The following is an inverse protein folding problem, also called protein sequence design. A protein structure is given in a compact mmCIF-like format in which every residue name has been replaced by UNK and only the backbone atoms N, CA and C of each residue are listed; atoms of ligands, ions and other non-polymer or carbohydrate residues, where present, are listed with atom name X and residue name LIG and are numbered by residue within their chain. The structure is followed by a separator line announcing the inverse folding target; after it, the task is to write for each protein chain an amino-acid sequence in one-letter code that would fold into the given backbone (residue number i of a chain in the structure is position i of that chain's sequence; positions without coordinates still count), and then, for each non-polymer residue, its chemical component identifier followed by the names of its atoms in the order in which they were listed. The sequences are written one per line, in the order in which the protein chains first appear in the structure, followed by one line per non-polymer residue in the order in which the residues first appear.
data_IF_224867347330
#
_entry.id   IF_224867347330
#
_cell.length_a   1.000
_cell.length_b   1.000
_cell.length_c   1.000
_cell.angle_alpha   90.00
_cell.angle_beta   90.00
_cell.angle_gamma   90.00
#
_symmetry.space_group_name_H-M   'P 1'
#
loop_
_entity.id
_entity.type
_entity.pdbx_description
1 polymer ?
#
# COMPACT_ATOMS: atom_id res chain seq x y z
N UNK A 1 -4.31 32.62 61.91
CA UNK A 1 -4.64 31.96 61.85
C UNK A 1 -4.38 30.54 61.75
N UNK A 2 -4.93 29.16 62.43
CA UNK A 2 -4.02 28.50 62.99
C UNK A 2 -3.15 27.94 62.27
N UNK A 3 -2.00 27.37 62.33
CA UNK A 3 -0.70 26.38 61.48
C UNK A 3 -1.77 25.70 60.54
N UNK A 4 -3.03 24.72 60.87
CA UNK A 4 -3.50 24.13 60.41
C UNK A 4 -4.68 24.77 59.07
N UNK A 5 -5.17 26.09 59.16
CA UNK A 5 -5.94 26.60 58.53
C UNK A 5 -5.07 26.99 57.08
N UNK A 6 -3.54 27.41 57.43
CA UNK A 6 -2.83 27.73 56.67
C UNK A 6 -2.52 26.89 55.48
N UNK A 7 -2.01 25.74 55.94
CA UNK A 7 -1.61 24.68 55.33
C UNK A 7 -2.84 24.11 54.43
N UNK A 8 -4.41 24.30 54.74
CA UNK A 8 -5.43 24.13 54.49
C UNK A 8 -5.44 24.76 53.50
N UNK A 9 -5.52 26.14 53.19
CA UNK A 9 -5.41 26.99 52.58
C UNK A 9 -4.01 27.22 51.02
N UNK A 10 -2.84 26.56 51.73
CA UNK A 10 -1.62 26.40 50.50
C UNK A 10 -1.90 25.23 49.79
N UNK A 11 -2.90 23.84 50.48
CA UNK A 11 -3.32 22.70 50.00
C UNK A 11 -4.07 22.89 49.05
N UNK A 12 -5.62 24.01 49.33
CA UNK A 12 -6.53 23.89 48.23
C UNK A 12 -6.05 24.88 47.19
N UNK A 13 -5.05 26.37 47.08
CA UNK A 13 -4.43 26.66 46.03
C UNK A 13 -3.69 25.87 45.21
N UNK A 14 -2.75 24.63 45.79
CA UNK A 14 -2.36 23.69 44.65
C UNK A 14 -3.17 23.16 44.25
N UNK A 15 -3.99 22.68 44.44
CA UNK A 15 -5.18 22.04 43.77
C UNK A 15 -5.67 22.51 42.64
N UNK A 16 -6.17 24.08 43.30
CA UNK A 16 -6.66 25.02 41.78
C UNK A 16 -5.65 25.13 40.82
N UNK A 17 -4.52 25.49 40.92
CA UNK A 17 -3.48 25.81 40.19
C UNK A 17 -3.09 24.38 39.51
N UNK A 18 -3.19 23.11 40.35
CA UNK A 18 -3.37 22.05 38.97
C UNK A 18 -4.11 21.46 38.16
N UNK A 19 -5.10 22.07 38.26
CA UNK A 19 -6.67 22.10 37.76
C UNK A 19 -6.87 23.23 36.80
N UNK A 20 -6.19 24.49 37.24
CA UNK A 20 -6.11 25.46 36.05
C UNK A 20 -4.81 25.04 35.13
N UNK A 21 -4.02 24.58 35.58
CA UNK A 21 -2.66 24.26 34.51
C UNK A 21 -3.28 23.06 33.29
N UNK A 22 -3.85 21.94 34.08
CA UNK A 22 -4.99 21.05 33.16
C UNK A 22 -5.25 21.64 31.97
N UNK A 23 -6.56 22.57 32.48
CA UNK A 23 -7.34 23.64 31.48
C UNK A 23 -7.00 24.08 30.56
N UNK A 24 -6.02 24.85 30.93
CA UNK A 24 -4.83 25.27 30.16
C UNK A 24 -4.29 24.59 29.08
N UNK A 25 -3.65 23.79 29.51
CA UNK A 25 -2.91 23.15 28.73
C UNK A 25 -4.22 22.33 27.62
N UNK A 26 -5.45 21.44 28.33
CA UNK A 26 -6.08 21.00 27.29
C UNK A 26 -6.64 22.04 26.17
N UNK A 27 -6.62 23.44 26.80
CA UNK A 27 -7.00 24.33 25.64
C UNK A 27 -6.22 24.65 24.89
N UNK A 28 -5.00 24.67 24.42
CA UNK A 28 -3.65 24.75 23.61
C UNK A 28 -4.79 24.22 22.07
N UNK A 29 -4.45 25.07 21.14
CA UNK A 29 -5.06 24.57 19.79
C UNK A 29 -3.60 23.99 19.32
N UNK A 30 -3.76 23.07 18.21
CA UNK A 30 -2.96 22.63 17.29
C UNK A 30 -3.71 22.26 15.69
N UNK A 31 -3.02 22.21 15.36
CA UNK A 31 -3.38 21.90 13.87
C UNK A 31 -3.29 20.37 13.69
N UNK A 32 -4.25 19.25 13.52
CA UNK A 32 -4.20 18.16 13.39
C UNK A 32 -4.95 17.55 12.23
N UNK A 33 -4.38 16.94 11.34
CA UNK A 33 -5.14 16.05 10.08
C UNK A 33 -6.52 15.66 10.28
N UNK A 34 -7.29 15.63 9.66
CA UNK A 34 -8.31 15.52 9.10
C UNK A 34 -9.34 14.36 9.87
N UNK A 35 -8.22 13.97 9.16
CA UNK A 35 -8.50 11.55 9.36
C UNK A 35 -7.18 11.77 9.90
N UNK A 36 -7.36 10.34 10.86
CA UNK A 36 -5.98 9.78 11.60
C UNK A 36 -6.47 8.29 11.54
N UNK A 37 -5.69 7.13 11.45
CA UNK A 37 -5.79 6.16 11.44
C UNK A 37 -5.47 5.36 12.82
N UNK A 38 -5.84 4.37 14.09
CA UNK A 38 -5.67 4.50 15.27
C UNK A 38 -5.47 2.86 15.27
N UNK A 39 -4.46 2.44 15.63
CA UNK A 39 -3.80 0.96 15.76
C UNK A 39 -4.81 0.65 16.69
N UNK A 40 -5.13 -0.69 16.67
CA UNK A 40 -5.41 -1.46 17.62
C UNK A 40 -4.48 -1.75 18.95
N UNK A 41 -4.48 -1.92 19.60
CA UNK A 41 -3.88 -2.33 21.12
C UNK A 41 -4.10 -1.28 22.02
N UNK A 42 -2.86 -1.08 22.82
CA UNK A 42 -3.05 -0.46 24.15
C UNK A 42 -2.32 0.91 24.14
N UNK A 43 -3.11 2.13 25.14
CA UNK A 43 -3.16 3.23 24.71
C UNK A 43 -1.40 3.66 24.16
N UNK A 44 -0.32 2.84 24.86
CA UNK A 44 1.05 2.81 25.08
C UNK A 44 1.25 3.02 23.18
N UNK A 45 0.96 1.95 22.76
CA UNK A 45 1.22 1.58 21.62
C UNK A 45 0.25 2.51 20.35
N UNK A 46 -0.69 3.26 20.86
CA UNK A 46 -1.36 4.48 19.88
C UNK A 46 -0.52 5.39 20.16
N UNK A 47 0.10 6.00 21.26
CA UNK A 47 0.44 7.01 21.06
C UNK A 47 2.34 6.58 20.99
N UNK A 48 2.66 5.63 20.78
CA UNK A 48 4.13 5.66 19.99
C UNK A 48 3.94 5.21 18.62
N UNK A 49 2.37 4.63 17.87
CA UNK A 49 2.29 5.19 16.87
C UNK A 49 2.42 6.57 16.05
N UNK A 50 1.00 7.17 17.23
CA UNK A 50 1.08 8.72 16.68
C UNK A 50 2.52 9.58 16.65
N UNK A 51 3.38 9.16 17.56
CA UNK A 51 5.16 10.04 17.87
C UNK A 51 5.20 9.80 16.43
N UNK A 52 5.42 8.59 16.11
CA UNK A 52 6.36 7.94 14.85
C UNK A 52 5.86 8.54 13.93
N UNK A 53 4.12 9.70 13.27
CA UNK A 53 3.66 10.01 12.53
C UNK A 53 3.95 11.49 13.09
N UNK A 54 4.42 12.02 13.48
CA UNK A 54 4.62 13.10 13.71
C UNK A 54 3.44 13.99 14.51
N UNK A 55 2.18 13.05 15.16
CA UNK A 55 1.48 13.77 15.43
C UNK A 55 2.28 14.44 17.04
N UNK A 56 1.71 15.63 17.50
CA UNK A 56 1.88 16.70 18.53
C UNK A 56 0.93 15.74 19.72
N UNK A 57 1.57 14.67 20.13
CA UNK A 57 0.72 14.05 21.21
C UNK A 57 2.33 13.72 22.61
N UNK A 58 1.68 13.41 23.60
CA UNK A 58 2.90 13.61 24.66
C UNK A 58 2.49 12.41 25.75
N UNK A 59 3.12 12.21 26.57
CA UNK A 59 2.82 11.57 27.65
C UNK A 59 1.95 11.99 28.92
N UNK A 60 1.66 13.10 28.85
CA UNK A 60 0.76 14.13 29.88
C UNK A 60 -1.02 13.13 29.15
N UNK A 61 -0.88 13.73 27.80
CA UNK A 61 -1.90 13.06 26.29
C UNK A 61 -2.03 12.04 27.14
N UNK A 62 -1.47 10.68 27.39
CA UNK A 62 -1.79 9.74 27.73
C UNK A 62 -1.96 9.21 28.55
N UNK A 63 -1.53 10.13 29.75
CA UNK A 63 -2.01 9.92 31.37
C UNK A 63 -3.98 10.50 31.09
N UNK A 64 -4.11 11.51 30.34
CA UNK A 64 -5.42 12.12 30.10
C UNK A 64 -6.40 10.73 29.33
N UNK A 65 -5.81 10.67 28.43
CA UNK A 65 -6.97 9.46 27.64
C UNK A 65 -6.73 7.94 28.33
N UNK A 66 -6.38 7.83 29.45
CA UNK A 66 -6.88 6.41 30.80
C UNK A 66 -7.54 7.00 31.43
N UNK A 67 -8.07 8.47 31.39
CA UNK A 67 -9.54 9.07 32.39
C UNK A 67 -10.08 9.00 31.11
N UNK A 68 -10.37 9.58 29.73
CA UNK A 68 -11.16 9.59 28.71
C UNK A 68 -11.64 8.52 28.40
N UNK A 69 -11.12 7.39 28.18
CA UNK A 69 -11.04 5.90 27.95
C UNK A 69 -9.97 5.69 26.61
N UNK A 70 -10.07 4.54 26.00
CA UNK A 70 -9.29 4.13 25.37
C UNK A 70 -10.03 4.61 23.85
N UNK A 71 -8.03 5.39 22.92
CA UNK A 71 -8.97 5.42 21.65
C UNK A 71 -9.83 4.47 20.70
N UNK A 72 -10.54 4.84 19.75
CA UNK A 72 -11.43 3.41 18.98
C UNK A 72 -10.55 3.53 18.17
N UNK A 73 -9.87 2.27 18.24
CA UNK A 73 -9.00 1.82 16.77
C UNK A 73 -10.18 1.69 15.26
N UNK A 74 -9.10 2.27 14.30
CA UNK A 74 -9.23 2.10 12.88
C UNK A 74 -9.29 4.16 12.36
N UNK A 75 -10.44 4.05 11.66
CA UNK A 75 -10.18 5.53 11.04
C UNK A 75 -11.06 6.60 11.86
N UNK A 76 -10.46 7.58 12.22
CA UNK A 76 -11.21 8.51 13.50
C UNK A 76 -11.35 9.70 12.29
N UNK A 77 -12.54 10.52 12.36
CA UNK A 77 -12.46 11.92 11.32
C UNK A 77 -11.95 12.77 13.06
N UNK A 78 -11.35 14.20 12.58
CA UNK A 78 -10.96 15.21 13.67
C UNK A 78 -11.83 16.42 13.11
N UNK A 79 -12.83 17.05 13.42
CA UNK A 79 -13.27 18.19 13.43
C UNK A 79 -12.46 19.48 13.99
N UNK A 80 -12.27 20.17 13.35
CA UNK A 80 -12.06 21.16 13.89
C UNK A 80 -12.73 22.37 15.12
N UNK A 81 -12.62 22.67 15.78
CA UNK A 81 -13.33 23.04 16.39
C UNK A 81 -13.12 25.03 16.38
N UNK A 82 -12.09 25.19 15.66
CA UNK A 82 -11.65 26.54 15.35
C UNK A 82 -11.78 26.47 13.66
N UNK A 83 -12.98 26.95 12.97
CA UNK A 83 -12.81 26.64 11.88
C UNK A 83 -12.33 27.75 10.73
N UNK A 84 -12.22 29.05 11.77
CA UNK A 84 -11.28 29.96 10.90
C UNK A 84 -10.13 29.57 10.84
N UNK A 85 -9.15 29.24 11.47
CA UNK A 85 -7.62 28.66 11.66
C UNK A 85 -7.66 27.01 11.43
N UNK A 86 -8.61 26.62 11.71
CA UNK A 86 -8.34 25.00 10.92
C UNK A 86 -7.78 24.33 12.19
N UNK A 87 -7.79 24.54 13.05
CA UNK A 87 -7.64 23.90 14.57
C UNK A 87 -8.45 23.41 16.09
N UNK A 88 -7.85 22.48 16.28
CA UNK A 88 -8.34 21.57 17.52
C UNK A 88 -7.81 22.18 18.88
N UNK A 89 -8.27 22.30 19.66
CA UNK A 89 -8.20 22.51 20.84
C UNK A 89 -7.87 20.75 21.60
N UNK A 90 -6.55 20.92 22.10
CA UNK A 90 -5.96 19.50 22.58
C UNK A 90 -6.85 18.65 23.31
N UNK A 91 -7.92 19.35 24.23
CA UNK A 91 -8.57 18.30 25.06
C UNK A 91 -9.90 17.84 23.88
N UNK A 92 -10.35 18.39 22.78
CA UNK A 92 -11.38 18.08 22.04
C UNK A 92 -10.40 16.89 21.23
N UNK A 93 -9.66 17.22 20.74
CA UNK A 93 -8.30 16.05 20.21
C UNK A 93 -8.44 15.00 20.79
N UNK A 94 -8.42 14.91 21.80
CA UNK A 94 -8.26 14.09 23.26
C UNK A 94 -9.79 13.12 22.97
N UNK A 95 -10.59 13.87 22.63
CA UNK A 95 -11.27 13.68 23.46
C UNK A 95 -12.10 12.76 22.01
N UNK A 96 -12.50 13.68 20.91
CA UNK A 96 -12.21 12.98 19.69
C UNK A 96 -11.98 11.51 19.61
N UNK A 97 -11.09 11.33 19.13
CA UNK A 97 -9.88 10.11 19.53
C UNK A 97 -10.58 9.04 20.11
N UNK A 98 -11.95 9.22 21.37
CA UNK A 98 -12.34 7.93 22.02
C UNK A 98 -13.48 8.26 21.46
N UNK A 99 -14.20 9.36 20.68
CA UNK A 99 -16.15 9.44 20.42
C UNK A 99 -16.47 8.91 18.61
N UNK A 100 -15.15 9.45 18.12
CA UNK A 100 -15.38 9.53 16.63
C UNK A 100 -15.29 8.93 15.83
N UNK A 101 -16.12 8.60 14.51
CA UNK A 101 -15.15 7.33 13.50
C UNK A 101 -15.75 8.50 12.23
N UNK A 102 -14.56 7.86 11.26
CA UNK A 102 -14.64 8.55 9.68
C UNK A 102 -15.56 7.61 9.26
N UNK A 103 -16.68 8.45 7.90
CA UNK A 103 -16.80 7.69 7.02
C UNK A 103 -15.79 7.37 6.12
N UNK A 104 -15.95 5.77 5.52
CA UNK A 104 -15.39 4.90 4.78
C UNK A 104 -15.53 4.63 3.67
N UNK A 105 -14.89 4.74 2.42
CA UNK A 105 -15.21 4.56 0.94
C UNK A 105 -13.75 3.49 0.72
N UNK A 106 -14.77 2.39 -0.45
CA UNK A 106 -13.77 1.46 -0.77
C UNK A 106 -12.98 1.95 -1.66
N UNK A 107 -11.65 1.30 -1.81
CA UNK A 107 -10.54 1.47 -3.16
C UNK A 107 -10.12 0.49 -2.80
N UNK A 108 -10.23 -0.31 -4.34
CA UNK A 108 -9.93 -1.65 -4.42
C UNK A 108 -8.69 -1.54 -5.68
N UNK A 109 -7.34 -2.29 -6.05
CA UNK A 109 -6.72 -2.65 -6.40
C UNK A 109 -6.69 -3.79 -6.83
N UNK A 110 -7.28 -4.21 -8.50
CA UNK A 110 -6.89 -5.42 -8.66
C UNK A 110 -5.77 -5.66 -9.18
N UNK A 111 -5.63 -7.46 -9.28
CA UNK A 111 -4.21 -7.88 -9.44
C UNK A 111 -4.19 -7.62 -11.17
N UNK A 112 -2.58 -7.17 -11.59
CA UNK A 112 -2.29 -7.26 -13.08
C UNK A 112 -2.63 -5.45 -13.17
N UNK A 113 -3.44 -4.51 -12.22
CA UNK A 113 -3.45 -3.27 -12.55
C UNK A 113 -2.17 -2.51 -12.31
N UNK A 114 -1.82 -1.23 -12.86
CA UNK A 114 -0.88 -0.65 -12.69
C UNK A 114 -0.94 0.46 -11.51
N UNK A 115 0.41 1.23 -11.26
CA UNK A 115 -0.16 2.35 -10.26
C UNK A 115 -0.45 3.70 -11.26
N UNK A 116 -0.16 4.04 -12.54
CA UNK A 116 -1.17 5.09 -12.80
C UNK A 116 -2.36 5.31 -13.19
N UNK A 117 -2.92 3.97 -13.34
CA UNK A 117 -4.25 3.84 -13.21
C UNK A 117 -5.20 3.69 -11.94
N UNK A 118 -4.57 3.24 -10.90
CA UNK A 118 -4.58 3.12 -9.75
C UNK A 118 -4.58 4.41 -9.23
N UNK A 119 -3.74 5.27 -9.07
CA UNK A 119 -3.78 7.13 -9.07
C UNK A 119 -4.87 7.90 -9.46
N UNK A 120 -5.03 7.39 -11.02
CA UNK A 120 -6.19 7.63 -11.70
C UNK A 120 -7.71 7.48 -10.88
N UNK A 121 -8.17 6.68 -10.25
CA UNK A 121 -8.82 5.76 -9.47
C UNK A 121 -9.07 6.49 -8.09
N UNK A 122 -7.90 7.01 -7.63
CA UNK A 122 -7.86 7.44 -6.53
C UNK A 122 -8.02 8.88 -6.42
N UNK A 123 -7.96 9.25 -7.25
CA UNK A 123 -7.70 11.14 -7.39
C UNK A 123 -9.23 11.43 -7.61
N UNK A 124 -9.71 10.28 -9.04
CA UNK A 124 -11.40 10.37 -8.93
C UNK A 124 -12.22 9.93 -8.02
N UNK A 125 -11.67 9.46 -7.21
CA UNK A 125 -12.76 8.46 -6.63
C UNK A 125 -12.87 9.44 -4.94
N UNK A 126 -11.53 9.61 -4.65
CA UNK A 126 -11.49 10.89 -3.65
C UNK A 126 -11.24 12.49 -3.58
N UNK A 127 -11.29 12.65 -5.05
CA UNK A 127 -11.36 14.64 -5.56
C UNK A 127 -9.58 15.17 -5.44
N UNK A 128 -8.88 13.93 -5.11
CA UNK A 128 -7.60 14.19 -4.90
C UNK A 128 -6.68 14.77 -5.84
N UNK A 129 -5.47 15.34 -5.74
CA UNK A 129 -4.71 16.62 -7.10
C UNK A 129 -4.16 14.74 -6.95
N UNK A 130 -3.50 14.42 -8.67
CA UNK A 130 -2.98 13.24 -9.04
C UNK A 130 -1.70 13.18 -8.98
N UNK A 131 -0.84 14.45 -9.21
CA UNK A 131 0.42 15.55 -8.69
C UNK A 131 0.71 15.28 -7.60
N UNK A 132 0.08 15.41 -6.98
CA UNK A 132 0.52 15.30 -5.11
C UNK A 132 0.44 13.55 -4.71
N UNK A 133 -0.25 12.80 -5.48
CA UNK A 133 -0.24 11.29 -4.90
C UNK A 133 0.55 10.83 -6.02
N UNK A 134 1.46 11.18 -6.91
CA UNK A 134 2.44 10.59 -7.68
C UNK A 134 3.70 11.20 -7.17
N UNK A 135 3.73 12.28 -6.18
CA UNK A 135 4.95 13.14 -5.40
C UNK A 135 4.90 11.98 -4.36
N UNK A 136 4.04 11.83 -3.39
CA UNK A 136 3.93 11.04 -2.49
C UNK A 136 4.08 9.98 -2.65
N UNK A 137 3.73 9.01 -3.65
CA UNK A 137 4.41 7.56 -3.61
C UNK A 137 5.44 7.50 -4.16
N UNK A 138 6.40 8.96 -4.60
CA UNK A 138 7.93 8.35 -4.89
C UNK A 138 8.84 8.40 -4.02
N UNK A 139 7.85 9.26 -2.69
CA UNK A 139 8.55 9.86 -1.41
C UNK A 139 8.44 8.45 -0.62
N UNK A 140 8.00 8.18 -0.79
CA UNK A 140 8.01 6.97 0.09
C UNK A 140 8.28 5.08 -0.78
N UNK A 141 8.38 4.97 -2.15
CA UNK A 141 8.94 3.73 -2.64
C UNK A 141 9.66 4.41 -3.76
N UNK A 142 11.13 3.40 -4.18
CA UNK A 142 12.03 3.17 -4.65
C UNK A 142 11.16 2.65 -6.46
N UNK A 143 10.28 2.01 -5.97
CA UNK A 143 9.22 1.10 -6.83
C UNK A 143 8.28 1.49 -7.37
N UNK A 144 8.77 1.89 -8.77
CA UNK A 144 7.65 2.30 -9.83
C UNK A 144 6.39 1.72 -9.84
N UNK A 145 5.65 0.68 -9.82
CA UNK A 145 4.85 -0.52 -9.45
C UNK A 145 5.26 -1.61 -8.56
N UNK A 146 4.12 -2.22 -8.44
CA UNK A 146 3.98 -3.97 -7.70
C UNK A 146 4.27 -3.55 -6.03
N UNK A 147 4.43 -2.14 -5.41
CA UNK A 147 4.50 -2.21 -4.15
C UNK A 147 2.97 -2.18 -3.60
N UNK A 148 1.78 -1.42 -4.15
CA UNK A 148 0.61 -1.68 -3.16
C UNK A 148 0.01 -3.08 -3.43
N UNK A 149 -0.27 -3.81 -2.27
CA UNK A 149 -0.36 -4.89 -2.71
C UNK A 149 -2.44 -5.32 -3.31
N UNK A 150 -2.55 -5.88 -4.29
CA UNK A 150 -4.08 -5.96 -4.21
C UNK A 150 -5.09 -6.40 -3.20
N UNK A 151 -5.98 -5.52 -3.19
CA UNK A 151 -6.90 -5.68 -1.76
C UNK A 151 -8.01 -4.65 -2.03
N UNK A 152 -9.30 -4.36 -1.56
CA UNK A 152 -9.97 -3.69 -1.20
C UNK A 152 -9.49 -2.81 0.55
N UNK A 153 -9.51 -1.41 0.08
CA UNK A 153 -9.01 -1.35 1.54
C UNK A 153 -10.06 0.23 2.02
N UNK A 154 -10.15 0.00 3.46
CA UNK A 154 -11.41 1.07 3.46
C UNK A 154 -10.81 2.52 3.75
N UNK A 155 -10.97 3.27 2.81
CA UNK A 155 -10.22 4.36 2.96
C UNK A 155 -10.97 5.70 3.36
N UNK A 156 -10.72 6.66 4.57
CA UNK A 156 -11.64 7.81 4.58
C UNK A 156 -11.61 8.68 4.06
N UNK A 157 -13.04 9.48 3.89
CA UNK A 157 -13.36 10.71 2.98
C UNK A 157 -12.47 11.44 3.87
N UNK A 158 -11.95 12.38 2.65
CA UNK A 158 -10.71 13.17 3.56
C UNK A 158 -9.68 13.28 3.89
N UNK A 159 -9.20 12.68 3.69
CA UNK A 159 -7.62 12.05 3.96
C UNK A 159 -7.14 12.60 2.57
N UNK A 160 -5.52 12.97 3.15
CA UNK A 160 -4.90 13.75 2.48
C UNK A 160 -3.77 12.72 1.74
N UNK A 161 -3.34 13.30 0.59
CA UNK A 161 -2.56 12.43 -0.90
C UNK A 161 -1.32 11.63 0.05
N UNK A 162 -0.35 12.49 1.02
CA UNK A 162 0.66 11.99 1.43
C UNK A 162 0.34 11.16 2.81
N UNK A 163 -0.58 10.97 3.54
CA UNK A 163 -0.96 10.48 4.62
C UNK A 163 -1.94 9.12 3.84
N UNK A 164 -2.58 9.26 2.58
CA UNK A 164 -2.74 8.47 1.86
C UNK A 164 -2.05 7.21 1.58
N UNK A 165 -1.05 7.68 0.65
CA UNK A 165 0.05 6.84 0.16
C UNK A 165 0.78 6.40 0.72
N UNK A 166 1.60 6.79 2.23
CA UNK A 166 1.77 6.17 3.52
C UNK A 166 1.44 5.09 4.21
N UNK A 167 0.09 5.39 4.39
CA UNK A 167 -0.83 4.34 4.28
C UNK A 167 -0.74 3.19 3.96
N UNK A 168 -1.26 3.00 2.51
CA UNK A 168 -1.56 2.34 1.34
C UNK A 168 0.09 1.45 1.52
N UNK A 169 1.28 2.04 1.22
CA UNK A 169 2.51 1.41 1.49
C UNK A 169 2.99 0.58 2.54
N UNK A 170 2.59 1.15 3.23
CA UNK A 170 3.06 0.58 4.73
C UNK A 170 2.16 -0.62 4.87
N UNK A 171 0.99 -0.58 4.74
CA UNK A 171 0.02 -2.02 4.83
C UNK A 171 0.33 -2.99 3.94
N UNK A 172 0.67 -2.51 2.79
CA UNK A 172 1.20 -3.60 1.81
C UNK A 172 2.55 -4.37 1.88
N UNK A 173 3.52 -3.22 2.52
CA UNK A 173 5.20 -3.93 3.00
C UNK A 173 4.77 -4.60 3.76
N UNK A 174 3.84 -4.80 4.93
CA UNK A 174 3.38 -5.31 5.95
C UNK A 174 3.20 -6.51 5.16
N UNK A 175 1.89 -7.19 4.63
CA UNK A 175 1.58 -7.88 3.50
C UNK A 175 2.93 -8.53 2.96
N UNK A 176 3.47 -8.02 1.83
CA UNK A 176 4.59 -8.00 1.50
C UNK A 176 5.25 -9.15 2.54
N UNK A 177 6.03 -8.50 3.38
CA UNK A 177 6.64 -8.77 4.75
C UNK A 177 6.27 -10.51 5.01
N UNK A 178 4.61 -10.57 5.36
CA UNK A 178 4.38 -11.43 6.18
C UNK A 178 4.37 -12.66 5.18
N UNK A 179 3.59 -12.50 3.92
CA UNK A 179 3.48 -13.54 2.82
C UNK A 179 5.13 -13.90 2.54
N UNK A 180 6.22 -13.52 2.79
CA UNK A 180 7.61 -13.67 2.23
C UNK A 180 8.18 -14.85 3.14
N UNK A 181 7.81 -14.12 4.87
CA UNK A 181 8.12 -14.97 6.09
C UNK A 181 7.18 -16.43 5.98
N UNK A 182 6.42 -16.33 5.11
CA UNK A 182 5.12 -17.92 5.25
C UNK A 182 5.66 -18.48 4.40
N UNK A 183 6.06 -18.05 2.97
CA UNK A 183 6.49 -19.00 1.61
C UNK A 183 8.08 -18.96 1.80
N UNK A 184 8.91 -18.17 2.17
CA UNK A 184 10.07 -17.98 2.40
C UNK A 184 10.86 -18.64 3.28
N UNK A 185 10.45 -18.57 4.76
CA UNK A 185 10.92 -18.43 5.96
C UNK A 185 11.59 -17.59 6.07
N UNK A 186 11.95 -16.82 5.42
CA UNK A 186 12.54 -15.21 5.57
C UNK A 186 12.26 -13.94 4.75
N UNK A 187 12.38 -12.87 4.85
CA UNK A 187 12.27 -11.54 4.07
C UNK A 187 13.42 -10.94 3.67
N UNK A 188 13.73 -10.85 2.33
CA UNK A 188 14.96 -10.15 1.61
C UNK A 188 13.89 -9.33 0.86
N UNK A 189 14.22 -8.02 1.10
CA UNK A 189 13.46 -6.70 0.35
C UNK A 189 13.46 -7.47 -1.46
N UNK A 190 14.93 -7.06 -1.68
CA UNK A 190 15.29 -7.49 -3.20
C UNK A 190 15.39 -8.80 -4.21
N UNK A 191 15.51 -9.75 -2.93
CA UNK A 191 14.81 -11.37 -3.17
C UNK A 191 13.09 -10.79 -3.32
N UNK A 192 12.60 -11.13 -2.73
CA UNK A 192 10.79 -10.49 -2.97
C UNK A 192 10.52 -9.67 -4.15
N UNK A 193 10.97 -8.48 -4.37
CA UNK A 193 10.67 -7.72 -5.45
C UNK A 193 11.26 -8.72 -6.66
N UNK A 194 12.30 -9.01 -6.96
CA UNK A 194 12.53 -9.98 -8.13
C UNK A 194 10.91 -10.89 -8.25
N UNK A 195 10.45 -11.74 -6.89
CA UNK A 195 9.45 -12.58 -7.54
C UNK A 195 8.05 -11.91 -7.90
N UNK A 196 8.19 -10.79 -6.88
CA UNK A 196 6.42 -9.58 -7.81
C UNK A 196 7.11 -9.28 -9.36
N UNK A 197 8.30 -8.95 -9.96
CA UNK A 197 8.56 -8.78 -11.13
C UNK A 197 7.91 -9.57 -11.64
N UNK A 198 8.72 -10.78 -11.75
CA UNK A 198 8.04 -12.17 -11.99
C UNK A 198 6.55 -12.40 -12.11
N UNK A 199 6.48 -12.31 -10.85
CA UNK A 199 4.76 -12.35 -10.67
C UNK A 199 3.40 -11.66 -11.79
N UNK A 200 4.45 -10.23 -11.72
CA UNK A 200 3.52 -9.44 -12.34
C UNK A 200 3.49 -9.39 -13.63
N UNK A 201 4.60 -10.14 -14.55
CA UNK A 201 4.41 -10.56 -15.99
C UNK A 201 3.44 -11.94 -16.12
N UNK A 202 3.85 -13.12 -15.14
CA UNK A 202 2.61 -14.11 -15.01
C UNK A 202 1.01 -13.47 -14.79
N UNK A 203 0.74 -12.40 -13.70
CA UNK A 203 -0.01 -12.07 -13.74
C UNK A 203 -0.92 -11.41 -14.95
N UNK A 204 -0.36 -11.28 -15.67
CA UNK A 204 -0.48 -10.16 -17.20
C UNK A 204 -0.80 -11.51 -18.45
N UNK A 205 0.33 -12.54 -18.55
CA UNK A 205 -0.20 -13.58 -19.48
C UNK A 205 -1.06 -14.73 -18.65
N UNK A 206 -1.36 -15.12 -17.91
CA UNK A 206 -1.95 -15.72 -17.31
C UNK A 206 -3.44 -15.93 -17.72
N UNK A 207 -4.07 -17.21 -18.81
CA UNK A 207 -5.28 -17.02 -18.72
C UNK A 207 -6.18 -17.17 -17.55
N UNK A 208 -5.62 -17.77 -16.42
CA UNK A 208 -6.20 -18.28 -14.80
C UNK A 208 -5.06 -18.54 -14.30
N UNK A 209 -5.34 -19.16 -12.98
CA UNK A 209 -4.39 -19.15 -12.03
C UNK A 209 -4.21 -20.77 -12.13
N UNK A 210 -4.39 -21.41 -12.68
CA UNK A 210 -4.44 -22.85 -12.98
C UNK A 210 -2.67 -23.04 -14.02
N UNK A 211 -2.78 -21.90 -14.91
CA UNK A 211 -1.76 -21.34 -15.84
C UNK A 211 -0.87 -21.44 -15.16
N UNK A 212 -0.97 -19.98 -14.01
CA UNK A 212 0.57 -19.65 -13.59
C UNK A 212 1.66 -19.92 -13.37
N UNK A 213 1.58 -21.31 -12.41
CA UNK A 213 2.98 -22.13 -12.46
C UNK A 213 3.57 -22.76 -13.47
N UNK A 214 2.43 -22.56 -14.66
CA UNK A 214 3.21 -23.21 -16.38
C UNK A 214 3.76 -21.73 -16.70
N UNK A 215 3.37 -20.91 -16.74
CA UNK A 215 3.92 -19.92 -17.48
C UNK A 215 5.31 -19.25 -16.83
N UNK A 216 5.10 -19.34 -14.90
CA UNK A 216 6.32 -19.21 -13.99
C UNK A 216 7.42 -20.05 -15.07
N UNK A 217 7.16 -21.09 -15.35
CA UNK A 217 7.93 -22.40 -15.57
C UNK A 217 8.43 -21.99 -17.20
N UNK A 218 7.98 -21.21 -17.87
CA UNK A 218 8.27 -20.98 -19.57
C UNK A 218 8.65 -19.68 -19.02
N UNK A 219 8.76 -18.84 -18.02
CA UNK A 219 9.80 -17.66 -18.22
C UNK A 219 11.01 -18.54 -17.79
N UNK A 220 11.53 -19.11 -16.73
CA UNK A 220 12.80 -19.06 -15.91
C UNK A 220 13.08 -20.66 -17.13
N UNK A 221 12.65 -21.28 -18.15
CA UNK A 221 13.01 -21.96 -19.10
C UNK A 221 13.71 -21.00 -20.28
N UNK A 222 12.87 -20.03 -20.42
CA UNK A 222 13.48 -18.91 -21.63
C UNK A 222 15.04 -18.40 -20.52
N UNK A 223 14.92 -17.87 -19.44
CA UNK A 223 16.13 -17.07 -19.04
C UNK A 223 17.06 -18.31 -18.56
N UNK A 224 16.95 -19.84 -18.31
CA UNK A 224 18.26 -20.71 -18.51
C UNK A 224 18.67 -20.84 -19.98
N UNK A 225 18.06 -20.70 -21.06
CA UNK A 225 18.37 -20.65 -22.08
C UNK A 225 18.39 -19.47 -22.98
N UNK A 226 18.85 -18.42 -22.03
CA UNK A 226 19.14 -17.24 -22.61
C UNK A 226 18.69 -16.44 -23.39
N UNK A 227 17.06 -17.18 -23.99
CA UNK A 227 16.21 -16.55 -24.73
C UNK A 227 15.64 -15.03 -24.35
N UNK A 228 15.79 -14.32 -25.33
CA UNK A 228 14.39 -13.22 -25.07
C UNK A 228 13.19 -13.48 -23.84
N UNK A 229 12.35 -13.28 -23.33
CA UNK A 229 11.12 -13.25 -22.73
C UNK A 229 10.02 -13.18 -23.89
N UNK A 230 10.12 -12.26 -24.28
CA UNK A 230 9.26 -11.73 -25.63
C UNK A 230 7.45 -11.96 -25.28
N UNK A 231 7.58 -11.53 -24.28
CA UNK A 231 5.81 -11.48 -23.25
C UNK A 231 5.35 -9.96 -23.27
N UNK A 232 4.12 -10.02 -24.20
CA UNK A 232 3.59 -8.53 -23.79
C UNK A 232 2.79 -8.06 -22.76
N UNK A 233 2.29 -8.70 -21.53
CA UNK A 233 2.59 -8.65 -20.33
C UNK A 233 3.50 -7.54 -19.59
N UNK A 234 4.68 -7.40 -20.22
CA UNK A 234 6.04 -6.88 -20.08
C UNK A 234 5.49 -5.19 -20.75
N UNK A 235 5.10 -5.29 -21.98
CA UNK A 235 4.71 -4.35 -22.61
C UNK A 235 3.21 -3.51 -21.78
N UNK A 236 2.62 -3.96 -21.26
CA UNK A 236 1.53 -3.38 -20.80
C UNK A 236 1.92 -2.73 -18.95
N UNK A 237 2.88 -1.87 -18.77
CA UNK A 237 3.50 -1.14 -17.58
C UNK A 237 3.15 0.17 -17.84
N UNK A 238 2.54 0.84 -16.64
CA UNK A 238 2.16 2.20 -16.65
C UNK A 238 0.73 2.62 -17.24
N UNK A 239 0.80 3.90 -17.91
CA UNK A 239 0.16 4.39 -18.39
C UNK A 239 -0.31 3.17 -19.66
N UNK A 240 0.45 2.60 -20.68
CA UNK A 240 0.02 1.22 -21.02
C UNK A 240 -0.41 0.22 -21.05
N UNK A 241 -1.01 -0.09 -19.52
CA UNK A 241 -1.33 -1.21 -18.99
C UNK A 241 -2.71 -1.29 -20.15
N UNK A 242 -3.42 -0.71 -20.62
CA UNK A 242 -4.79 -0.85 -21.10
C UNK A 242 -4.79 -0.72 -22.84
N UNK A 243 -3.53 -0.37 -23.20
CA UNK A 243 -3.46 -0.27 -24.54
C UNK A 243 -2.75 -1.68 -25.47
N UNK A 244 -3.64 -1.28 -26.51
CA UNK A 244 -3.13 -2.88 -27.28
C UNK A 244 -1.47 -3.01 -27.95
N UNK A 245 -1.27 -3.99 -27.70
CA UNK A 245 0.05 -4.44 -28.47
C UNK A 245 0.07 -4.83 -29.71
N UNK A 246 0.98 -4.22 -30.36
CA UNK A 246 1.03 -3.99 -31.94
C UNK A 246 2.68 -4.74 -32.22
N UNK A 247 2.58 -4.90 -33.45
CA UNK A 247 3.91 -4.70 -33.95
C UNK A 247 4.71 -3.78 -34.15
N UNK A 248 4.01 -2.74 -34.65
CA UNK A 248 4.65 -1.23 -34.23
C UNK A 248 5.35 -1.32 -33.07
N UNK A 249 4.13 -0.93 -32.07
CA UNK A 249 4.83 -1.14 -30.66
C UNK A 249 6.09 -1.73 -30.06
N UNK A 250 6.23 -2.89 -30.47
CA UNK A 250 6.97 -4.22 -30.37
C UNK A 250 8.52 -3.75 -30.68
N UNK A 251 8.52 -3.35 -32.10
CA UNK A 251 9.65 -2.86 -32.33
C UNK A 251 9.99 -0.94 -32.34
N UNK A 252 9.19 -0.35 -31.95
CA UNK A 252 8.99 1.11 -31.64
C UNK A 252 9.62 1.46 -30.11
N UNK A 253 8.92 0.42 -28.78
CA UNK A 253 9.52 0.94 -27.44
C UNK A 253 10.84 0.65 -27.29
N UNK A 254 11.81 1.46 -26.68
CA UNK A 254 12.35 0.87 -26.36
C UNK A 254 12.87 0.99 -24.75
N UNK A 255 11.98 0.81 -24.16
CA UNK A 255 11.66 0.82 -22.77
C UNK A 255 12.89 -0.31 -22.11
N UNK A 256 12.89 -0.52 -21.04
CA UNK A 256 13.59 -1.32 -20.35
C UNK A 256 12.72 -2.91 -20.13
N UNK A 257 11.06 -2.08 -20.43
CA UNK A 257 9.87 -3.32 -20.13
C UNK A 257 9.79 -4.34 -21.35
N UNK A 258 10.51 -3.53 -22.21
CA UNK A 258 10.32 -4.40 -24.02
C UNK A 258 11.07 -5.83 -23.62
N UNK A 259 10.85 -6.52 -23.32
CA UNK A 259 11.17 -8.11 -23.34
C UNK A 259 11.17 -8.90 -24.46
N UNK A 260 10.91 -8.15 -25.61
CA UNK A 260 11.42 -8.66 -27.21
C UNK A 260 12.35 -8.08 -27.26
N UNK A 261 13.27 -6.77 -26.91
CA UNK A 261 14.56 -6.15 -27.17
C UNK A 261 15.71 -6.61 -26.15
N UNK A 262 14.85 -6.59 -24.83
CA UNK A 262 15.57 -6.78 -24.04
C UNK A 262 15.83 -8.19 -23.51
N UNK A 263 16.97 -8.85 -23.24
CA UNK A 263 17.04 -10.38 -22.52
C UNK A 263 16.55 -9.78 -20.97
N UNK A 264 16.24 -10.62 -20.25
CA UNK A 264 16.27 -11.15 -19.01
C UNK A 264 15.21 -10.65 -18.32
N UNK A 265 14.60 -10.55 -16.84
CA UNK A 265 13.48 -9.56 -16.38
C UNK A 265 13.47 -8.06 -16.46
N UNK A 266 12.49 -7.14 -16.43
CA UNK A 266 12.70 -5.94 -16.32
C UNK A 266 13.14 -5.53 -15.06
N UNK A 267 14.00 -4.41 -15.02
CA UNK A 267 13.87 -3.91 -13.30
C UNK A 267 13.40 -3.76 -12.24
N UNK A 268 11.64 -3.67 -12.69
CA UNK A 268 10.90 -3.50 -11.78
C UNK A 268 9.59 -4.10 -11.95
N UNK A 269 8.30 -4.69 -11.18
CA UNK A 269 7.29 -5.04 -11.58
C UNK A 269 6.49 -4.45 -12.68
N UNK A 270 5.46 -5.25 -13.44
CA UNK A 270 4.88 -4.04 -14.40
C UNK A 270 3.51 -3.68 -14.34
N UNK A 271 2.69 -3.81 -13.13
CA UNK A 271 1.54 -4.10 -12.25
C UNK A 271 1.87 -4.65 -11.12
N UNK A 272 0.57 -4.95 -10.39
CA UNK A 272 0.08 -5.21 -9.23
C UNK A 272 0.21 -6.59 -9.42
N UNK A 273 0.83 -8.07 -8.47
CA UNK A 273 1.08 -9.71 -8.47
C UNK A 273 0.02 -9.69 -7.57
N UNK A 274 -0.97 -10.98 -7.78
CA UNK A 274 -1.61 -11.44 -6.72
C UNK A 274 -0.84 -12.32 -5.90
N UNK A 275 -1.30 -13.25 -4.99
CA UNK A 275 -0.93 -13.82 -4.10
C UNK A 275 -0.22 -15.71 -4.53
N UNK A 276 -1.11 -15.66 -5.74
CA UNK A 276 -1.15 -17.12 -6.44
C UNK A 276 -0.19 -16.56 -7.86
N UNK A 277 0.00 -15.69 -8.13
CA UNK A 277 1.06 -14.98 -9.57
C UNK A 277 2.62 -15.36 -8.51
N UNK A 278 2.21 -15.01 -7.18
CA UNK A 278 3.56 -15.21 -6.38
C UNK A 278 4.16 -16.11 -5.76
N UNK A 279 3.15 -17.14 -5.80
CA UNK A 279 3.81 -18.80 -5.13
C UNK A 279 3.87 -19.23 -6.46
N UNK A 280 2.97 -19.05 -7.46
CA UNK A 280 3.30 -19.38 -8.84
C UNK A 280 5.13 -19.39 -9.28
N UNK A 281 5.07 -18.54 -9.33
CA UNK A 281 6.66 -17.91 -9.66
C UNK A 281 7.82 -18.06 -8.95
N UNK A 282 8.13 -18.72 -6.96
CA UNK A 282 8.67 -18.95 -6.51
C UNK A 282 8.48 -20.34 -6.59
N UNK A 283 7.46 -21.55 -7.14
CA UNK A 283 7.43 -22.91 -7.35
C UNK A 283 6.51 -23.09 -8.64
N UNK A 284 7.31 -22.20 -9.52
CA UNK A 284 6.87 -22.91 -10.97
C UNK A 284 6.73 -24.33 -11.04
N UNK A 285 6.15 -24.66 -12.32
CA UNK A 285 5.68 -25.90 -12.50
C UNK A 285 6.85 -26.82 -13.30
N UNK A 286 7.04 -28.34 -12.66
CA UNK A 286 8.29 -29.10 -13.30
C UNK A 286 7.65 -29.18 -14.95
N UNK A 287 8.52 -28.42 -15.77
CA UNK A 287 7.55 -28.48 -17.19
C UNK A 287 9.05 -27.50 -17.84
N UNK A 288 9.22 -28.72 -19.50
CA UNK A 288 9.96 -28.23 -20.21
C UNK A 288 9.82 -26.63 -21.37
N UNK A 289 8.68 -26.17 -21.26
CA UNK A 289 7.61 -25.30 -22.08
C UNK A 289 8.67 -24.55 -22.46
N UNK A 290 8.48 -24.17 -23.50
CA UNK A 290 9.20 -22.52 -24.05
C UNK A 290 8.58 -21.93 -24.72
N UNK A 291 7.08 -22.14 -24.75
CA UNK A 291 6.42 -21.26 -25.84
C UNK A 291 4.87 -21.70 -25.33
N UNK A 292 4.51 -20.62 -25.60
CA UNK A 292 2.57 -20.51 -25.33
C UNK A 292 2.09 -20.11 -26.14
N UNK A 293 0.51 -20.16 -26.76
CA UNK A 293 -0.36 -19.36 -27.46
C UNK A 293 -1.95 -19.67 -27.05
N UNK A 294 -2.59 -18.46 -27.25
CA UNK A 294 -3.80 -18.41 -26.41
C UNK A 294 -4.47 -19.44 -27.93
N UNK A 295 -5.48 -20.31 -27.15
CA UNK A 295 -6.10 -21.39 -27.55
C UNK A 295 -7.39 -21.19 -28.24
N UNK A 296 -8.31 -21.54 -28.82
CA UNK A 296 -9.64 -20.84 -28.67
C UNK A 296 -10.92 -21.08 -27.60
N UNK A 297 -10.52 -22.18 -26.78
CA UNK A 297 -10.92 -22.44 -25.78
C UNK A 297 -10.74 -21.13 -24.57
N UNK A 298 -9.80 -20.49 -25.13
CA UNK A 298 -9.84 -19.10 -23.93
C UNK A 298 -8.24 -19.47 -22.80
N UNK A 299 -8.44 -20.22 -22.77
CA UNK A 299 -6.94 -20.99 -22.33
C UNK A 299 -5.32 -21.08 -23.14
N UNK A 300 -4.68 -21.57 -22.77
CA UNK A 300 -3.24 -21.69 -23.37
C UNK A 300 -2.69 -22.76 -23.81
N UNK A 301 -2.03 -22.55 -25.11
CA UNK A 301 -1.69 -24.40 -25.22
C UNK A 301 -0.01 -24.08 -25.44
N UNK A 302 0.41 -24.92 -24.37
CA UNK A 302 2.28 -24.99 -24.38
C UNK A 302 3.10 -25.58 -25.47
N UNK A 303 4.03 -25.28 -25.63
CA UNK A 303 5.40 -26.31 -26.09
C UNK A 303 6.37 -26.55 -25.85
N UNK A 304 7.41 -27.48 -26.37
CA UNK A 304 8.59 -27.32 -25.73
C UNK A 304 9.59 -26.76 -27.01
N UNK A 305 9.00 -26.84 -28.19
CA UNK A 305 9.62 -26.38 -29.85
C UNK A 305 9.15 -25.68 -30.23
N UNK A 306 10.16 -24.90 -31.26
CA UNK A 306 8.98 -24.17 -32.49
C UNK A 306 8.17 -24.81 -33.47
N UNK A 307 8.21 -25.80 -33.56
CA UNK A 307 8.18 -26.67 -34.48
C UNK A 307 6.33 -26.64 -33.53
N UNK A 308 6.21 -27.33 -32.49
CA UNK A 308 5.06 -27.80 -31.93
C UNK A 308 4.11 -26.63 -31.26
N UNK A 309 4.61 -25.40 -31.71
CA UNK A 309 4.31 -23.76 -31.55
C UNK A 309 3.77 -23.40 -32.54
N UNK A 310 4.29 -23.62 -33.45
CA UNK A 310 3.57 -23.43 -34.59
C UNK A 310 2.45 -24.35 -35.04
N UNK A 311 2.54 -25.34 -34.84
CA UNK A 311 0.97 -26.27 -35.09
C UNK A 311 -0.09 -26.15 -33.81
N UNK A 312 0.38 -24.90 -33.28
CA UNK A 312 -0.46 -24.57 -32.11
C UNK A 312 -1.48 -23.65 -32.15
N UNK A 313 -0.68 -22.57 -33.22
CA UNK A 313 -1.44 -21.06 -33.94
C UNK A 313 -2.19 -21.85 -35.04
N UNK A 314 -2.41 -22.68 -35.93
CA UNK A 314 -3.03 -23.06 -36.73
C UNK A 314 -4.21 -24.01 -36.41
#
# INVERSE_FOLDING_TARGET
MSKIATLLYVFLNMVLFFFISIFYYLSLNASYPSVINVPKGSIEVIITHFKKNNLDINNFDKFILRILGSPQSGWIEIKPTNIINNTTSKGSFLYQLTTSKAALKDLTLIPGETMYFFIENISSTFGLNKQELIDAYNEFTKYPDGVIYPNTYKIPIGIGPRYLMSYLINQSMKEHKKNAIKILGRYDEKQWFNYITIASIVQKEAANIQEMPIVAAVIYNRLKAKMPLQMDGSLNYGEFSHSKITPERIRKDKSVYNTYLNRGIPPYPVGSASIDAIIATIRPANVDYLYFVRNKSGSHSFSKNYKEHLNNIN
#
